data_IF_809803993896
#
_entry.id   IF_809803993896
#
_cell.length_a   1.000
_cell.length_b   1.000
_cell.length_c   1.000
_cell.angle_alpha   90.00
_cell.angle_beta   90.00
_cell.angle_gamma   90.00
#
_symmetry.space_group_name_H-M   'P 1'
#
loop_
_entity.id
_entity.type
_entity.pdbx_description
1 polymer ?
#
# COMPACT_ATOMS: atom_id res chain seq x y z
N UNK A 1 4.04 -21.84 4.26
CA UNK A 1 5.57 -22.45 4.53
C UNK A 1 6.65 -21.67 2.96
N UNK A 2 6.76 -20.70 2.75
CA UNK A 2 7.35 -20.48 1.83
C UNK A 2 8.64 -19.38 1.90
N UNK A 3 9.28 -19.11 3.13
CA UNK A 3 10.01 -18.21 3.51
C UNK A 3 11.08 -20.10 3.59
N UNK A 4 12.65 -18.97 2.63
CA UNK A 4 14.00 -19.75 2.52
C UNK A 4 14.54 -19.58 3.60
N UNK A 5 14.23 -18.61 4.43
CA UNK A 5 15.11 -18.40 5.74
C UNK A 5 14.33 -18.30 7.20
N UNK A 6 13.34 -18.96 6.45
CA UNK A 6 12.60 -19.63 8.12
C UNK A 6 13.26 -19.86 9.27
N UNK A 7 12.88 -18.96 9.90
CA UNK A 7 13.57 -19.64 11.59
C UNK A 7 12.30 -19.50 12.33
N UNK A 8 12.07 -20.45 13.51
CA UNK A 8 10.93 -20.37 14.01
C UNK A 8 10.39 -19.38 14.89
N UNK A 9 11.69 -18.84 15.51
CA UNK A 9 11.72 -17.07 16.59
C UNK A 9 11.64 -16.39 16.04
N UNK A 10 12.30 -15.93 15.03
CA UNK A 10 12.25 -14.82 14.37
C UNK A 10 10.62 -14.44 13.49
N UNK A 11 10.28 -15.39 12.73
CA UNK A 11 9.00 -15.61 12.14
C UNK A 11 7.58 -15.22 13.37
N UNK A 12 7.38 -16.50 14.10
CA UNK A 12 6.93 -16.21 15.18
C UNK A 12 6.85 -15.06 16.06
N UNK A 13 8.05 -14.62 16.06
CA UNK A 13 8.41 -13.35 17.01
C UNK A 13 7.90 -12.35 16.60
N UNK A 14 8.13 -11.94 15.20
CA UNK A 14 7.88 -10.79 14.16
C UNK A 14 6.16 -10.68 14.01
N UNK A 15 5.45 -11.74 13.89
CA UNK A 15 4.28 -12.15 13.20
C UNK A 15 3.09 -11.68 15.34
N UNK A 16 3.96 -12.34 16.43
CA UNK A 16 3.73 -11.96 17.55
C UNK A 16 3.32 -10.00 17.69
N UNK A 17 4.60 -9.43 17.26
CA UNK A 17 4.79 -8.34 17.09
C UNK A 17 3.72 -7.77 16.05
N UNK A 18 3.56 -7.86 15.10
CA UNK A 18 2.66 -7.31 13.22
C UNK A 18 0.95 -7.37 14.27
N UNK A 19 1.08 -8.41 15.21
CA UNK A 19 -0.34 -8.65 15.46
C UNK A 19 -0.81 -7.74 17.04
N UNK A 20 0.67 -7.00 17.85
CA UNK A 20 0.51 -6.69 19.02
C UNK A 20 -0.30 -7.67 19.91
N UNK A 21 -0.03 -8.93 20.40
CA UNK A 21 0.06 -10.16 20.96
C UNK A 21 0.41 -9.44 22.27
N UNK A 22 1.99 -9.38 22.14
CA UNK A 22 2.85 -9.08 23.37
C UNK A 22 2.76 -7.52 24.10
N UNK A 23 2.53 -6.35 23.11
CA UNK A 23 2.34 -5.60 23.49
C UNK A 23 1.50 -5.04 23.86
N UNK A 24 0.81 -4.15 24.52
CA UNK A 24 -0.02 -2.61 24.20
C UNK A 24 0.89 -1.23 24.18
N UNK A 25 1.41 -1.26 22.61
CA UNK A 25 1.70 0.14 21.76
C UNK A 25 0.32 1.06 21.85
N UNK A 26 0.59 2.27 22.24
CA UNK A 26 -0.32 3.31 22.24
C UNK A 26 -0.15 4.42 20.89
N UNK A 27 0.89 3.83 20.11
CA UNK A 27 1.41 5.32 19.18
C UNK A 27 0.97 5.26 17.89
N UNK A 28 0.62 4.17 16.78
CA UNK A 28 0.25 4.06 15.90
C UNK A 28 -0.54 2.88 15.81
N UNK A 29 -1.95 3.09 15.71
CA UNK A 29 -2.86 1.81 15.23
C UNK A 29 -3.19 1.06 13.17
N UNK A 30 -2.16 0.57 12.94
CA UNK A 30 -2.20 0.53 11.62
C UNK A 30 -3.15 -0.09 11.52
N UNK A 31 -3.96 -0.86 12.43
CA UNK A 31 -5.25 -2.34 12.14
C UNK A 31 -6.19 -1.64 12.01
N UNK A 32 -6.27 -0.34 12.41
CA UNK A 32 -8.06 0.40 11.94
C UNK A 32 -7.96 -0.13 10.41
N UNK A 33 -9.32 -0.48 10.15
CA UNK A 33 -9.52 -0.03 8.88
C UNK A 33 -10.08 1.07 8.44
N UNK A 34 -10.40 2.21 9.12
CA UNK A 34 -10.76 3.93 8.80
C UNK A 34 -9.91 4.07 8.03
N UNK A 35 -10.50 5.25 7.12
CA UNK A 35 -10.02 5.13 5.94
C UNK A 35 -8.45 6.35 6.07
N UNK A 36 -8.27 7.01 7.14
CA UNK A 36 -6.85 7.65 7.86
C UNK A 36 -6.00 6.71 8.40
N UNK A 37 -6.21 5.36 8.48
CA UNK A 37 -4.99 4.17 8.80
C UNK A 37 -4.59 3.71 7.37
N UNK A 38 -5.63 3.79 6.73
CA UNK A 38 -5.31 3.12 5.28
C UNK A 38 -4.37 4.50 4.18
N UNK A 39 -4.67 5.58 4.28
CA UNK A 39 -4.41 6.56 3.99
C UNK A 39 -2.62 6.99 4.60
N UNK A 40 -2.37 6.80 5.80
CA UNK A 40 -1.13 6.34 5.98
C UNK A 40 -0.30 5.60 5.59
N UNK A 41 -0.86 4.02 5.53
CA UNK A 41 -0.57 3.13 5.04
C UNK A 41 0.05 3.26 3.20
N UNK A 42 -0.69 4.19 2.83
CA UNK A 42 -0.59 4.25 1.20
C UNK A 42 0.46 5.39 1.06
N UNK A 43 0.80 6.34 1.87
CA UNK A 43 1.83 7.13 1.91
C UNK A 43 2.89 6.46 2.12
N UNK A 44 3.02 6.10 2.56
CA UNK A 44 4.19 4.95 3.56
C UNK A 44 4.57 3.87 2.33
N UNK A 45 3.92 3.49 1.62
CA UNK A 45 4.38 2.69 0.75
C UNK A 45 4.92 3.46 -0.89
N UNK A 46 4.43 4.60 -0.49
CA UNK A 46 4.58 5.53 -1.29
C UNK A 46 5.69 6.48 -1.32
N UNK A 47 6.40 6.28 -0.45
CA UNK A 47 7.69 6.43 -0.04
C UNK A 47 8.41 5.52 -0.11
N UNK A 48 8.40 4.44 0.22
CA UNK A 48 9.02 3.33 0.00
C UNK A 48 9.56 2.65 -1.08
N UNK A 49 8.22 2.57 -2.25
CA UNK A 49 8.85 2.67 -4.13
C UNK A 49 8.11 4.07 -4.58
N UNK A 50 9.26 5.33 -4.17
CA UNK A 50 9.05 6.42 -5.20
C UNK A 50 8.87 6.13 -6.15
N UNK A 51 10.18 5.50 -7.14
CA UNK A 51 9.94 5.22 -8.31
C UNK A 51 9.12 4.60 -9.15
N UNK A 52 8.65 3.30 -7.90
CA UNK A 52 7.62 2.43 -8.38
C UNK A 52 8.44 0.92 -9.12
N UNK A 53 9.85 1.41 -9.11
CA UNK A 53 10.59 0.08 -9.46
C UNK A 53 10.25 -0.93 -8.74
N UNK A 54 10.14 -1.28 -7.50
CA UNK A 54 9.16 -2.71 -7.09
C UNK A 54 8.18 -3.35 -7.53
N UNK A 55 6.82 -2.41 -8.03
CA UNK A 55 5.96 -3.01 -8.11
C UNK A 55 5.83 -3.31 -9.58
N UNK A 56 6.67 -2.19 -10.50
CA UNK A 56 6.59 -2.90 -12.14
C UNK A 56 7.31 -4.63 -12.00
N UNK A 57 8.37 -4.67 -11.23
CA UNK A 57 9.07 -5.86 -10.98
C UNK A 57 8.21 -7.32 -10.80
N UNK A 58 7.95 -6.90 -9.73
CA UNK A 58 6.69 -8.00 -8.99
C UNK A 58 5.34 -8.20 -9.83
N UNK A 59 4.52 -7.12 -10.51
CA UNK A 59 3.54 -7.33 -10.78
C UNK A 59 3.26 -6.59 -12.22
N UNK A 60 3.67 -7.54 -12.87
CA UNK A 60 4.29 -6.86 -14.64
C UNK A 60 2.54 -6.40 -15.43
N UNK A 61 1.69 -6.78 -14.90
CA UNK A 61 0.79 -6.03 -15.28
C UNK A 61 0.17 -4.11 -15.11
N UNK A 62 1.13 -3.92 -14.31
CA UNK A 62 0.92 -2.29 -13.76
C UNK A 62 2.49 -1.96 -14.55
N UNK A 63 3.24 -2.72 -15.15
CA UNK A 63 4.25 -2.09 -15.66
C UNK A 63 4.05 -0.93 -16.24
N UNK A 64 3.41 -0.47 -17.01
CA UNK A 64 3.14 0.44 -18.26
C UNK A 64 2.25 1.66 -17.36
N UNK A 65 1.45 1.20 -16.03
CA UNK A 65 0.65 2.30 -15.44
C UNK A 65 1.41 3.35 -14.90
N UNK A 66 0.82 4.82 -15.28
CA UNK A 66 1.55 5.93 -14.84
C UNK A 66 1.51 5.41 -13.46
N UNK A 67 3.24 6.70 -12.81
CA UNK A 67 3.26 6.69 -11.63
C UNK A 67 2.32 7.11 -10.37
N UNK A 68 1.89 8.09 -10.95
CA UNK A 68 0.45 8.86 -10.01
C UNK A 68 -0.80 7.66 -9.48
N UNK A 69 -0.84 6.55 -10.38
CA UNK A 69 -1.61 5.81 -10.04
C UNK A 69 -0.96 4.29 -9.54
N UNK A 70 0.31 4.33 -9.88
CA UNK A 70 0.74 3.30 -9.81
C UNK A 70 0.55 2.18 -8.52
N UNK A 71 0.46 2.91 -7.21
CA UNK A 71 -0.36 2.44 -5.67
C UNK A 71 -1.51 2.88 -5.54
N UNK A 72 -2.44 2.75 -6.77
CA UNK A 72 -3.56 3.32 -6.62
C UNK A 72 -4.41 2.84 -8.04
N UNK A 73 -3.75 1.54 -8.70
CA UNK A 73 -4.82 1.52 -10.34
C UNK A 73 -6.23 1.60 -10.51
N UNK A 74 -7.22 1.50 -9.29
CA UNK A 74 -8.54 1.07 -9.37
C UNK A 74 -9.22 2.87 -9.55
N UNK A 75 -8.22 4.03 -9.48
CA UNK A 75 -8.49 5.34 -9.79
C UNK A 75 -8.33 5.65 -11.11
N UNK A 76 -7.67 5.10 -11.78
CA UNK A 76 -7.57 5.21 -13.62
C UNK A 76 -8.94 5.42 -13.87
N UNK A 77 -9.11 5.92 -14.92
CA UNK A 77 -10.75 6.19 -15.64
C UNK A 77 -10.33 5.31 -17.23
N UNK A 78 -11.31 4.58 -17.68
CA UNK A 78 -11.20 3.86 -18.47
C UNK A 78 -9.99 4.23 -19.94
N UNK A 79 -10.21 5.46 -19.88
CA UNK A 79 -9.41 5.61 -21.43
C UNK A 79 -8.00 5.77 -20.63
N UNK A 80 -7.45 5.97 -19.46
CA UNK A 80 -6.09 5.84 -18.53
C UNK A 80 -5.59 4.28 -18.40
N UNK A 81 -7.14 3.38 -18.23
CA UNK A 81 -6.43 2.16 -18.05
C UNK A 81 -6.11 1.70 -19.48
N UNK A 82 -6.91 2.05 -20.81
CA UNK A 82 -6.57 1.37 -21.88
C UNK A 82 -5.35 1.64 -22.65
N UNK A 83 -4.91 3.25 -21.81
CA UNK A 83 -3.73 3.60 -22.42
C UNK A 83 -2.51 3.05 -21.23
N UNK A 84 -2.35 2.66 -20.58
CA UNK A 84 -1.77 2.04 -19.56
C UNK A 84 -1.78 0.13 -19.98
N UNK A 85 -2.82 -0.07 -20.80
CA UNK A 85 -2.88 -1.64 -20.77
C UNK A 85 -3.48 -2.52 -19.60
N UNK A 86 -4.15 -1.91 -18.81
CA UNK A 86 -4.48 -2.86 -17.74
C UNK A 86 -6.03 -1.97 -17.21
N UNK A 87 -6.70 -3.22 -17.82
CA UNK A 87 -7.82 -2.96 -16.92
C UNK A 87 -8.03 -3.48 -15.65
N UNK A 88 -8.70 -2.34 -14.78
CA UNK A 88 -8.81 -3.29 -13.54
C UNK A 88 -10.51 -4.07 -13.16
N UNK A 89 -10.13 -4.91 -12.98
CA UNK A 89 -11.10 -5.75 -12.46
C UNK A 89 -11.14 -7.06 -13.57
N UNK A 90 -10.19 -7.14 -14.86
CA UNK A 90 -9.76 -7.84 -15.90
C UNK A 90 -8.55 -8.59 -15.53
N UNK A 91 -7.29 -7.97 -15.90
CA UNK A 91 -6.27 -7.75 -15.39
C UNK A 91 -5.10 -7.36 -14.30
N UNK A 92 -5.83 -6.67 -13.94
CA UNK A 92 -5.90 -6.40 -12.02
C UNK A 92 -6.48 -6.26 -11.25
N UNK A 93 -7.24 -7.20 -9.99
CA UNK A 93 -7.92 -7.10 -9.57
C UNK A 93 -8.57 -5.71 -9.06
N UNK A 94 -9.58 -5.54 -8.94
CA UNK A 94 -10.66 -4.47 -7.73
C UNK A 94 -9.72 -4.64 -6.34
N UNK A 95 -9.80 -3.56 -5.53
CA UNK A 95 -9.88 -3.96 -4.39
C UNK A 95 -10.94 -4.57 -3.63
N UNK A 96 -9.95 -5.77 -2.74
CA UNK A 96 -10.97 -7.03 -2.08
C UNK A 96 -11.66 -6.11 -0.71
N UNK A 97 -10.99 -5.51 -0.06
CA UNK A 97 -11.68 -4.62 1.23
C UNK A 97 -11.20 -3.20 0.55
N UNK A 98 -12.49 -2.20 0.69
CA UNK A 98 -12.05 -1.09 0.04
C UNK A 98 -12.54 0.19 1.18
N UNK A 99 -11.99 0.62 1.62
CA UNK A 99 -12.47 1.55 3.11
C UNK A 99 -13.36 2.75 1.73
N UNK A 100 -14.43 3.09 2.48
CA UNK A 100 -15.43 3.69 1.33
C UNK A 100 -15.17 4.84 0.96
N UNK A 101 -14.22 5.81 1.50
CA UNK A 101 -13.40 7.29 1.21
C UNK A 101 -12.55 7.24 0.67
N UNK A 102 -11.37 6.06 0.22
CA UNK A 102 -10.21 6.24 -0.37
C UNK A 102 -11.02 5.89 -2.04
N UNK A 103 -11.77 5.37 -2.45
CA UNK A 103 -12.73 5.17 -3.53
C UNK A 103 -13.24 6.82 -3.85
N UNK A 104 -12.88 7.86 -3.52
CA UNK A 104 -13.69 8.95 -3.73
C UNK A 104 -12.59 9.94 -3.99
N UNK A 105 -11.56 10.22 -3.30
CA UNK A 105 -10.69 11.14 -3.75
C UNK A 105 -9.62 10.75 -4.26
N UNK A 106 -8.60 11.45 -5.02
CA UNK A 106 -7.52 11.52 -5.56
C UNK A 106 -6.19 11.86 -4.74
N UNK A 107 -5.13 10.90 -4.44
CA UNK A 107 -3.89 11.29 -4.12
C UNK A 107 -3.27 12.42 -4.22
N UNK A 108 -2.89 13.23 -3.20
CA UNK A 108 -2.20 14.51 -3.19
C UNK A 108 -0.99 14.05 -2.62
N UNK A 109 0.24 13.81 -3.78
CA UNK A 109 1.94 14.01 -3.30
C UNK A 109 2.12 14.17 -2.56
N UNK A 110 1.67 16.28 -2.67
CA UNK A 110 2.58 16.79 -1.18
C UNK A 110 2.04 16.72 0.26
N UNK A 111 1.14 15.70 0.44
CA UNK A 111 0.67 15.51 1.32
C UNK A 111 1.02 14.24 2.19
N UNK A 112 1.90 13.35 1.61
CA UNK A 112 3.01 12.25 1.95
C UNK A 112 4.35 12.93 2.50
N UNK A 113 4.76 14.43 2.67
CA UNK A 113 5.82 14.59 2.87
C UNK A 113 5.57 15.08 4.33
N UNK A 114 4.53 15.49 4.76
CA UNK A 114 3.87 17.05 6.09
C UNK A 114 3.78 15.51 7.17
N UNK A 115 4.17 13.96 6.70
CA UNK A 115 3.23 12.87 7.69
C UNK A 115 4.85 12.86 8.08
N UNK A 116 5.83 12.43 8.01
CA UNK A 116 7.28 11.71 8.23
C UNK A 116 8.08 13.01 8.88
N UNK A 117 7.55 13.88 8.94
CA UNK A 117 8.32 14.86 9.85
C UNK A 117 8.30 14.51 11.41
N UNK A 118 7.74 14.14 12.13
CA UNK A 118 7.18 14.57 13.66
C UNK A 118 7.62 13.09 14.07
N UNK A 119 8.70 11.98 14.21
CA UNK A 119 9.07 11.31 14.60
C UNK A 119 10.53 11.48 14.72
N UNK A 120 11.14 11.77 15.90
CA UNK A 120 12.63 11.28 16.45
C UNK A 120 12.20 10.04 17.06
N UNK A 121 13.87 9.18 16.19
CA UNK A 121 14.42 7.84 16.97
C UNK A 121 14.59 7.81 18.58
#
# INVERSE_FOLDING_TARGET
EMLLDYDVAMNYGNWVTCCRVDKDYDVYDFRSSSDEALELVLNSEMVNDAEGTYIRRWVPELRDVPLKYLHCPWRMDGDEMKSAGCVVGTDYPKPVIAAQKLLAQTPNIDNAKDGAAEGSW
#
